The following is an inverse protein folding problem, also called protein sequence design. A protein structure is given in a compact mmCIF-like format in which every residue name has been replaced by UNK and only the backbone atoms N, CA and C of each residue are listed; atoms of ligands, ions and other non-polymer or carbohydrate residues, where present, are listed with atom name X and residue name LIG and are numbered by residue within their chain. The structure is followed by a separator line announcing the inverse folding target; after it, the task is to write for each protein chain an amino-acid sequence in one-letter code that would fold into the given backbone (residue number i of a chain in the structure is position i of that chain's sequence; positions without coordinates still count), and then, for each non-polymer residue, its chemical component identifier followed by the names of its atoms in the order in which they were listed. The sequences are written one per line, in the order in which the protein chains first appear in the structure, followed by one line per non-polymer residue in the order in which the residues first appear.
data_IF_210819853452
#
_entry.id   IF_210819853452
#
_cell.length_a   1.000
_cell.length_b   1.000
_cell.length_c   1.000
_cell.angle_alpha   90.00
_cell.angle_beta   90.00
_cell.angle_gamma   90.00
#
_symmetry.space_group_name_H-M   'P 1'
#
loop_
_entity.id
_entity.type
_entity.pdbx_description
1 polymer ?
#
# COMPACT_ATOMS: atom_id res chain seq x y z
N UNK A 1 0.15 -14.58 -2.39
CA UNK A 1 1.91 -13.87 -2.51
C UNK A 1 1.84 -12.21 -1.85
N UNK A 2 2.87 -11.51 -1.26
CA UNK A 2 2.65 -9.98 -1.04
C UNK A 2 4.10 -9.67 -1.43
N UNK A 3 3.79 -8.18 -2.07
CA UNK A 3 5.26 -7.57 -2.16
C UNK A 3 5.89 -6.91 -0.95
N UNK A 4 7.05 -6.72 -1.45
CA UNK A 4 7.88 -6.15 -0.24
C UNK A 4 7.98 -4.87 -0.80
N UNK A 5 7.44 -3.70 -0.14
CA UNK A 5 7.74 -2.57 -1.09
C UNK A 5 8.71 -1.80 -0.05
N UNK A 6 10.05 -0.77 -0.61
CA UNK A 6 10.41 -0.15 -0.07
C UNK A 6 10.37 1.02 -0.02
N UNK A 7 10.12 1.79 0.93
CA UNK A 7 9.62 3.82 0.17
C UNK A 7 10.85 4.30 0.55
N UNK A 8 11.28 5.05 -0.61
CA UNK A 8 12.65 5.61 -0.67
C UNK A 8 12.58 6.77 0.73
N UNK A 9 13.20 7.54 1.74
CA UNK A 9 13.32 7.86 2.64
C UNK A 9 13.35 9.73 1.87
N UNK A 10 14.28 9.52 0.85
CA UNK A 10 14.25 11.40 -0.03
C UNK A 10 12.97 11.43 -0.62
N UNK A 11 12.80 10.46 -1.46
CA UNK A 11 12.04 11.21 -2.80
C UNK A 11 10.54 10.86 -2.29
N UNK A 12 9.96 9.91 -1.43
CA UNK A 12 9.17 9.07 -0.88
C UNK A 12 8.62 8.07 -2.26
N UNK A 13 8.86 7.58 -3.18
CA UNK A 13 8.71 6.74 -4.00
C UNK A 13 8.74 5.10 -3.27
N UNK A 14 7.54 4.59 -3.66
CA UNK A 14 7.58 3.30 -3.74
C UNK A 14 8.16 2.50 -4.68
N UNK A 15 8.88 1.52 -3.98
CA UNK A 15 9.44 1.12 -4.79
C UNK A 15 8.96 -0.83 -4.70
N UNK A 16 8.77 -1.48 -5.69
CA UNK A 16 8.30 -3.07 -5.36
C UNK A 16 9.84 -3.45 -5.58
N UNK A 17 10.48 -3.89 -4.30
CA UNK A 17 12.00 -4.97 -4.80
C UNK A 17 11.54 -6.12 -3.82
N UNK A 18 10.29 -6.97 -3.53
CA UNK A 18 10.46 -8.32 -3.52
C UNK A 18 9.45 -9.05 -3.24
N UNK A 19 9.16 -10.10 -2.80
CA UNK A 19 7.93 -10.68 -3.24
C UNK A 19 7.95 -12.20 -2.20
N UNK A 20 7.33 -12.34 -1.10
CA UNK A 20 6.71 -12.82 -0.11
C UNK A 20 6.19 -13.84 -0.29
N UNK A 21 6.50 -15.02 -0.78
CA UNK A 21 5.37 -16.31 -0.92
C UNK A 21 4.91 -17.44 -0.21
N UNK A 22 3.49 -17.98 0.45
CA UNK A 22 3.51 -18.60 1.21
C UNK A 22 2.45 -19.87 0.58
N UNK A 23 3.47 -20.90 -0.16
CA UNK A 23 2.85 -22.29 -0.31
C UNK A 23 3.00 -22.85 0.81
N UNK A 24 3.27 -24.21 -0.14
CA UNK A 24 4.04 -25.64 1.41
C UNK A 24 4.62 -25.23 2.24
N UNK A 25 5.82 -24.12 1.68
CA UNK A 25 7.10 -23.40 2.27
C UNK A 25 7.49 -21.91 1.71
N UNK A 26 7.70 -21.10 3.42
CA UNK A 26 7.47 -19.35 2.44
C UNK A 26 8.78 -19.57 1.52
N UNK A 27 8.79 -18.79 0.66
CA UNK A 27 9.36 -18.46 -0.63
C UNK A 27 9.53 -16.88 -0.08
N UNK A 28 11.18 -16.20 -0.07
CA UNK A 28 11.69 -15.13 -0.63
C UNK A 28 12.12 -14.45 -1.56
N UNK A 29 11.94 -14.06 -3.02
CA UNK A 29 12.84 -13.21 -3.80
C UNK A 29 12.98 -11.91 -3.99
N UNK A 30 14.47 -11.29 -4.49
CA UNK A 30 13.74 -9.91 -5.06
C UNK A 30 12.72 -10.22 -6.37
N UNK A 31 12.31 -9.13 -6.32
CA UNK A 31 11.24 -8.84 -7.94
C UNK A 31 10.46 -7.37 -7.82
N UNK A 32 10.00 -7.22 -8.78
CA UNK A 32 9.78 -5.98 -9.48
C UNK A 32 10.86 -4.59 -9.43
N UNK A 33 11.22 -3.48 -9.02
CA UNK A 33 11.66 -2.23 -9.18
C UNK A 33 13.34 -2.76 -8.40
N UNK A 34 13.51 -3.62 -7.78
CA UNK A 34 14.69 -3.36 -6.72
C UNK A 34 16.52 -3.44 -7.65
N UNK A 35 16.54 -3.43 -8.88
CA UNK A 35 17.76 -2.82 -9.53
C UNK A 35 16.96 -1.08 -9.59
N UNK A 36 16.16 -1.04 -9.94
CA UNK A 36 15.90 0.54 -9.52
C UNK A 36 16.20 1.56 -8.30
N UNK A 37 15.55 0.41 -7.60
CA UNK A 37 15.41 1.24 -5.90
C UNK A 37 17.24 0.97 -5.54
N UNK A 38 18.16 0.63 -5.95
CA UNK A 38 19.85 0.33 -5.88
C UNK A 38 20.34 1.87 -6.11
N UNK A 39 20.12 2.10 -6.96
CA UNK A 39 20.51 3.72 -7.92
C UNK A 39 19.72 4.55 -7.29
N UNK A 40 18.49 4.19 -6.17
CA UNK A 40 18.19 5.02 -5.49
C UNK A 40 18.62 5.29 -4.13
N UNK A 41 20.16 4.42 -3.83
CA UNK A 41 20.34 4.18 -2.98
C UNK A 41 19.99 3.10 -1.41
N UNK A 42 19.03 2.22 -1.69
CA UNK A 42 18.52 1.12 -1.45
C UNK A 42 19.96 0.10 -1.41
N UNK A 43 19.99 -0.85 -0.53
CA UNK A 43 20.89 -1.77 -0.26
C UNK A 43 19.62 -2.93 0.07
N UNK A 44 19.95 -3.88 -0.59
CA UNK A 44 19.69 -5.62 -0.48
C UNK A 44 19.16 -5.79 0.94
N UNK A 45 18.49 -6.53 1.38
CA UNK A 45 17.97 -6.98 2.79
C UNK A 45 19.23 -8.15 3.39
N UNK A 46 19.46 -7.57 4.45
CA UNK A 46 21.08 -8.21 5.15
C UNK A 46 20.96 -9.51 5.39
N UNK A 47 19.45 -9.97 5.30
CA UNK A 47 19.11 -11.72 5.42
C UNK A 47 19.49 -12.11 4.18
N UNK A 48 19.01 -11.66 3.12
CA UNK A 48 19.24 -11.59 1.81
C UNK A 48 20.02 -11.36 0.78
N UNK A 49 21.39 -11.15 1.11
CA UNK A 49 22.53 -10.77 0.67
C UNK A 49 22.60 -10.73 -0.86
N UNK A 50 22.06 -12.11 -1.65
CA UNK A 50 22.65 -12.78 -3.15
C UNK A 50 21.25 -12.78 -3.82
N UNK A 51 20.99 -12.31 -4.98
CA UNK A 51 19.98 -12.44 -5.74
C UNK A 51 19.14 -13.82 -6.42
N UNK A 52 18.95 -14.41 -5.14
CA UNK A 52 18.20 -16.03 -5.32
C UNK A 52 17.06 -16.14 -4.52
N UNK A 53 16.35 -17.41 -5.39
CA UNK A 53 15.08 -17.89 -4.23
C UNK A 53 15.37 -18.40 -2.49
N UNK A 54 14.92 -17.74 -1.70
CA UNK A 54 15.36 -18.37 -0.63
C UNK A 54 14.01 -19.32 -0.23
N UNK A 55 14.01 -19.95 0.85
CA UNK A 55 13.07 -20.96 0.93
C UNK A 55 13.55 -21.47 2.15
N UNK A 56 12.26 -21.48 3.39
CA UNK A 56 12.05 -21.65 4.81
C UNK A 56 10.87 -22.15 5.13
N UNK A 57 10.69 -23.34 6.10
CA UNK A 57 9.39 -24.00 6.41
C UNK A 57 8.58 -23.01 6.98
N UNK A 58 9.33 -21.96 7.80
CA UNK A 58 8.56 -21.13 8.84
C UNK A 58 9.00 -19.96 8.24
N UNK A 59 8.37 -18.84 8.76
CA UNK A 59 8.57 -17.51 8.29
C UNK A 59 9.81 -16.51 8.87
N UNK A 60 10.37 -15.70 7.41
CA UNK A 60 11.92 -15.48 7.46
C UNK A 60 11.53 -14.54 8.74
N UNK A 61 12.78 -14.89 9.88
CA UNK A 61 13.12 -13.49 11.38
C UNK A 61 12.80 -12.19 10.69
N UNK A 62 13.14 -11.96 9.87
CA UNK A 62 13.16 -10.15 9.02
C UNK A 62 11.79 -9.69 8.52
N UNK A 63 10.59 -10.66 8.41
CA UNK A 63 9.20 -10.44 8.60
C UNK A 63 8.26 -10.61 9.85
N UNK A 64 8.66 -11.80 10.57
CA UNK A 64 8.14 -12.51 11.66
C UNK A 64 8.46 -11.16 12.63
N UNK A 65 9.65 -10.43 12.78
CA UNK A 65 9.83 -10.18 13.76
C UNK A 65 9.35 -8.48 13.41
N UNK A 66 8.32 -8.16 12.73
CA UNK A 66 7.63 -7.01 12.29
C UNK A 66 6.08 -7.27 12.68
N UNK A 67 5.92 -8.00 13.41
CA UNK A 67 4.66 -9.01 14.00
C UNK A 67 4.51 -8.50 15.40
N UNK A 68 3.36 -8.27 16.08
CA UNK A 68 3.06 -8.39 17.43
C UNK A 68 3.45 -9.94 18.24
N UNK A 69 4.11 -10.36 19.28
CA UNK A 69 4.16 -11.38 19.74
C UNK A 69 3.25 -12.13 20.03
N UNK A 70 3.05 -13.40 19.52
CA UNK A 70 1.62 -14.57 19.83
C UNK A 70 1.12 -14.59 21.63
N UNK A 71 2.06 -14.28 22.45
CA UNK A 71 1.83 -14.33 23.37
C UNK A 71 2.09 -13.15 24.12
N UNK A 72 1.74 -12.27 23.86
CA UNK A 72 1.09 -11.05 24.34
C UNK A 72 -0.05 -10.95 24.65
N UNK A 73 -0.50 -10.16 26.21
CA UNK A 73 -1.73 -10.42 26.81
C UNK A 73 -2.58 -9.74 25.79
N UNK A 74 -2.85 -8.66 25.26
CA UNK A 74 -3.76 -8.04 24.37
C UNK A 74 -3.90 -8.56 22.77
N UNK A 75 -2.78 -9.61 22.45
CA UNK A 75 -2.73 -10.07 21.02
C UNK A 75 -4.32 -10.51 20.46
N UNK A 76 -5.07 -11.03 21.06
CA UNK A 76 -6.74 -11.22 20.72
C UNK A 76 -7.93 -10.22 20.59
N UNK A 77 -7.36 -8.77 21.06
CA UNK A 77 -7.71 -7.66 20.65
C UNK A 77 -7.13 -6.81 19.14
N UNK A 78 -5.71 -7.50 19.19
CA UNK A 78 -5.49 -6.97 17.94
C UNK A 78 -5.64 -8.09 16.73
N UNK A 79 -5.75 -9.01 16.79
CA UNK A 79 -6.57 -10.08 15.90
C UNK A 79 -7.53 -9.45 15.37
N UNK A 80 -8.73 -9.37 16.70
CA UNK A 80 -10.24 -9.20 16.51
C UNK A 80 -9.95 -7.72 15.16
N UNK A 81 -9.29 -7.07 15.89
CA UNK A 81 -8.82 -5.44 14.74
C UNK A 81 -8.58 -5.71 13.23
N UNK A 82 -7.88 -6.68 13.30
CA UNK A 82 -7.69 -7.57 11.78
C UNK A 82 -8.64 -8.17 11.36
N UNK A 83 -9.85 -8.72 12.11
CA UNK A 83 -10.41 -9.67 11.57
C UNK A 83 -10.02 -11.47 11.51
N UNK A 84 -9.38 -11.91 12.91
CA UNK A 84 -8.59 -12.75 12.24
C UNK A 84 -8.78 -13.88 13.74
N UNK A 85 -9.70 -14.72 13.73
CA UNK A 85 -9.91 -15.48 14.83
C UNK A 85 -8.65 -16.14 15.62
N UNK A 86 -7.35 -16.53 15.09
CA UNK A 86 -6.64 -17.44 15.63
C UNK A 86 -5.11 -16.47 15.24
N UNK A 87 -4.22 -16.89 15.64
CA UNK A 87 -2.62 -16.14 15.18
C UNK A 87 -1.84 -16.62 14.21
N UNK A 88 -2.34 -16.26 12.93
CA UNK A 88 -1.42 -16.70 11.51
C UNK A 88 -0.68 -15.37 11.44
N UNK A 89 0.45 -15.74 11.15
CA UNK A 89 1.48 -14.53 11.10
C UNK A 89 1.75 -14.18 9.49
N UNK A 90 1.36 -14.81 8.66
CA UNK A 90 1.26 -14.31 7.08
C UNK A 90 -0.13 -13.61 6.69
N UNK A 91 -1.44 -14.27 7.52
CA UNK A 91 -2.67 -13.39 7.38
C UNK A 91 -2.23 -12.03 7.94
N UNK A 92 -1.53 -11.64 9.17
CA UNK A 92 -1.66 -10.71 10.03
C UNK A 92 -1.01 -9.49 9.08
N UNK A 93 0.77 -10.41 8.91
CA UNK A 93 1.62 -9.84 7.82
C UNK A 93 0.66 -9.11 6.71
N UNK A 94 0.14 -9.73 5.91
CA UNK A 94 -0.99 -9.14 5.12
C UNK A 94 -1.76 -8.43 5.16
N UNK A 95 -2.56 -8.22 6.23
CA UNK A 95 -3.86 -7.59 7.02
C UNK A 95 -2.71 -5.70 7.65
N UNK A 96 -1.83 -5.79 8.27
CA UNK A 96 -1.26 -4.71 8.64
C UNK A 96 -0.02 -4.02 8.22
N UNK A 97 0.40 -4.67 6.95
CA UNK A 97 1.80 -4.31 6.41
C UNK A 97 3.08 -4.20 6.69
N UNK A 98 3.20 -4.87 7.72
CA UNK A 98 4.00 -5.16 9.04
C UNK A 98 5.32 -3.81 9.16
N UNK A 99 5.08 -2.64 9.06
CA UNK A 99 5.32 -0.97 9.28
C UNK A 99 6.06 -1.37 10.67
N UNK A 100 7.23 -0.71 10.08
CA UNK A 100 8.01 -0.13 11.66
C UNK A 100 8.21 0.81 11.78
N UNK A 101 8.27 1.60 13.13
CA UNK A 101 8.92 3.20 12.91
C UNK A 101 10.29 3.56 12.28
N UNK A 102 11.20 1.92 12.30
CA UNK A 102 12.55 2.45 12.26
C UNK A 102 13.15 2.02 10.76
N UNK A 103 12.25 1.68 9.66
CA UNK A 103 12.39 1.18 8.54
C UNK A 103 11.39 2.25 7.52
N UNK A 104 11.39 1.76 6.66
CA UNK A 104 10.60 2.84 5.21
C UNK A 104 9.63 1.44 4.55
N UNK A 105 9.88 0.06 5.25
CA UNK A 105 9.30 -1.17 4.00
C UNK A 105 8.18 -1.69 4.40
N UNK A 106 7.20 -1.85 3.59
CA UNK A 106 5.78 -2.36 4.44
C UNK A 106 5.38 -3.69 3.27
N UNK A 107 4.75 -4.59 3.61
CA UNK A 107 4.24 -5.74 3.19
C UNK A 107 2.94 -5.68 2.71
N UNK A 108 2.80 -5.80 0.35
CA UNK A 108 1.91 -5.11 0.92
C UNK A 108 0.92 -6.55 -0.19
N UNK A 109 -0.39 -7.01 -0.32
CA UNK A 109 -1.21 -8.15 -1.17
C UNK A 109 -1.52 -7.32 -2.26
N UNK A 110 -0.77 -8.28 -3.71
CA UNK A 110 -1.13 -7.46 -4.80
C UNK A 110 -2.89 -7.54 -5.12
N UNK A 111 -3.14 -6.60 -6.10
CA UNK A 111 -4.39 -7.08 -6.27
C UNK A 111 -4.01 -7.65 -7.60
N UNK A 112 -4.76 -9.07 -7.51
CA UNK A 112 -4.50 -10.35 -8.31
C UNK A 112 -5.79 -9.91 -9.81
N UNK A 113 -4.99 -10.61 -10.84
CA UNK A 113 -5.79 -10.81 -12.27
C UNK A 113 -7.27 -11.23 -12.43
N UNK A 114 -7.29 -12.66 -11.38
CA UNK A 114 -8.48 -13.76 -11.13
C UNK A 114 -9.39 -13.01 -9.81
N UNK A 115 -9.04 -11.71 -8.95
CA UNK A 115 -9.90 -10.89 -8.33
C UNK A 115 -11.08 -10.74 -8.84
N UNK A 116 -11.77 -11.02 -8.37
CA UNK A 116 -13.57 -11.10 -9.60
C UNK A 116 -14.15 -9.50 -8.80
N UNK A 117 -13.50 -9.24 -7.36
CA UNK A 117 -13.63 -8.48 -6.44
C UNK A 117 -12.83 -8.06 -5.69
N UNK A 118 -12.50 -6.89 -5.60
CA UNK A 118 -11.53 -5.82 -5.28
C UNK A 118 -11.45 -5.27 -3.99
N UNK A 119 -10.75 -4.95 -2.79
CA UNK A 119 -11.37 -4.09 -1.70
C UNK A 119 -10.06 -3.64 -1.36
N UNK A 120 -9.55 -2.61 -1.08
CA UNK A 120 -8.64 -2.05 -0.30
C UNK A 120 -9.11 -0.46 0.01
N UNK A 121 -8.44 -0.66 1.21
CA UNK A 121 -8.03 0.82 2.13
C UNK A 121 -6.59 1.08 1.62
N UNK A 122 -6.35 2.21 1.48
CA UNK A 122 -5.20 3.10 1.81
C UNK A 122 -5.60 4.93 1.74
N UNK A 123 -3.75 5.21 2.06
CA UNK A 123 -3.89 6.35 2.21
C UNK A 123 -3.50 6.92 0.61
N UNK A 124 -3.93 8.20 0.11
CA UNK A 124 -3.75 8.82 -0.95
C UNK A 124 -1.80 9.32 -1.20
N UNK A 125 -1.57 8.89 -2.06
CA UNK A 125 0.19 9.18 -2.35
C UNK A 125 0.01 10.71 -2.75
N UNK A 126 1.11 11.09 -2.60
CA UNK A 126 1.38 12.69 -2.62
C UNK A 126 0.43 13.95 -2.38
N UNK A 127 -0.35 13.93 -1.53
CA UNK A 127 -1.39 15.25 -1.11
C UNK A 127 -0.53 16.40 -0.77
N UNK A 128 1.22 15.80 -0.32
CA UNK A 128 1.99 17.02 0.41
C UNK A 128 2.40 18.19 -0.71
N UNK A 129 1.99 17.52 -2.32
CA UNK A 129 3.00 17.74 -3.49
C UNK A 129 1.17 18.78 -4.16
N UNK A 130 0.35 18.41 -4.08
CA UNK A 130 -0.90 18.67 -4.63
C UNK A 130 -2.28 19.47 -3.91
N UNK A 131 -2.05 19.18 -2.69
CA UNK A 131 -2.60 20.13 -1.96
C UNK A 131 -2.28 21.61 -1.40
N UNK A 132 -2.41 22.28 -1.39
CA UNK A 132 -2.37 23.66 -0.84
C UNK A 132 -1.84 23.89 0.32
N UNK A 133 -1.56 22.91 1.07
CA UNK A 133 -0.84 22.84 2.34
C UNK A 133 0.27 22.50 2.41
N UNK A 134 1.00 22.13 0.91
CA UNK A 134 2.41 21.84 0.73
C UNK A 134 3.15 20.82 2.29
N UNK A 135 2.51 19.77 2.61
CA UNK A 135 2.71 19.33 3.74
C UNK A 135 3.10 20.38 5.31
N UNK A 136 2.79 21.67 5.27
CA UNK A 136 3.15 22.64 5.97
C UNK A 136 1.82 23.19 7.03
N UNK A 137 0.49 22.94 6.16
CA UNK A 137 -0.61 23.42 7.33
C UNK A 137 -1.99 22.61 6.59
N UNK A 138 -2.12 21.48 7.47
CA UNK A 138 -3.05 20.75 7.40
C UNK A 138 -4.53 21.19 7.21
N UNK A 139 -4.68 22.73 7.96
CA UNK A 139 -6.13 23.55 7.57
C UNK A 139 -5.71 24.02 6.21
N UNK A 140 -5.39 23.87 5.09
CA UNK A 140 -5.27 24.29 3.99
C UNK A 140 -5.46 23.02 3.24
N UNK A 141 -5.62 21.96 3.63
CA UNK A 141 -6.25 20.91 3.31
C UNK A 141 -7.70 20.98 2.05
N UNK A 142 -8.03 20.20 0.47
CA UNK A 142 -9.56 21.09 0.35
C UNK A 142 -10.28 20.15 1.08
N UNK A 143 -11.19 20.90 0.96
CA UNK A 143 -12.57 20.85 2.02
C UNK A 143 -13.30 19.49 1.02
N UNK A 144 -12.54 17.96 2.41
CA UNK A 144 -13.02 16.54 2.41
C UNK A 144 -13.51 15.90 3.19
N UNK A 145 -14.78 15.39 3.16
CA UNK A 145 -15.18 15.35 4.74
C UNK A 145 -15.63 13.31 4.56
N UNK A 146 -15.55 12.77 5.81
CA UNK A 146 -15.70 11.34 5.93
C UNK A 146 -17.18 10.73 5.31
N UNK A 147 -16.87 10.05 4.54
CA UNK A 147 -17.98 9.62 3.84
C UNK A 147 -18.29 9.78 1.79
N UNK A 148 -17.23 10.93 1.57
CA UNK A 148 -17.23 11.33 0.27
C UNK A 148 -16.73 10.33 -0.57
N UNK A 149 -17.12 10.67 -1.84
CA UNK A 149 -16.95 9.79 -2.82
C UNK A 149 -16.19 10.18 -3.89
N UNK A 150 -14.83 10.05 -4.35
CA UNK A 150 -13.52 10.40 -4.86
C UNK A 150 -13.61 9.92 -6.13
N UNK A 151 -13.39 10.46 -7.51
CA UNK A 151 -13.13 10.32 -8.79
C UNK A 151 -11.43 10.19 -8.98
N UNK A 152 -11.26 8.95 -9.92
CA UNK A 152 -10.00 8.32 -10.49
C UNK A 152 -9.75 8.60 -12.25
N UNK A 153 -8.89 9.66 -12.07
CA UNK A 153 -8.39 10.02 -13.91
C UNK A 153 -7.18 9.16 -13.73
N UNK A 154 -6.48 8.49 -14.97
CA UNK A 154 -5.84 8.12 -15.35
C UNK A 154 -5.05 9.35 -16.34
N UNK A 155 -3.50 8.76 -15.81
CA UNK A 155 -2.34 9.82 -16.00
C UNK A 155 -0.86 9.15 -17.13
N UNK A 156 -1.54 8.63 -18.19
CA UNK A 156 -0.49 8.14 -19.08
C UNK A 156 0.56 9.34 -19.29
N UNK A 157 0.65 10.29 -19.15
CA UNK A 157 1.56 11.36 -20.11
C UNK A 157 2.85 11.52 -18.79
N UNK A 158 2.21 10.86 -17.22
CA UNK A 158 3.31 10.87 -15.99
C UNK A 158 4.72 10.34 -16.52
N UNK A 159 5.90 10.96 -16.68
CA UNK A 159 7.02 11.37 -16.29
C UNK A 159 7.62 9.39 -15.75
N UNK A 160 7.01 9.54 -14.00
CA UNK A 160 7.51 8.82 -13.08
C UNK A 160 6.97 7.79 -13.43
N UNK A 161 5.34 7.43 -13.67
CA UNK A 161 4.71 6.18 -14.06
C UNK A 161 3.92 6.30 -14.82
N UNK A 162 4.02 5.71 -15.97
CA UNK A 162 2.86 5.28 -17.00
C UNK A 162 1.47 4.82 -16.71
N UNK A 163 1.58 4.39 -15.03
CA UNK A 163 0.18 3.80 -14.82
C UNK A 163 -0.47 4.83 -13.79
N UNK A 164 0.38 6.45 -13.38
CA UNK A 164 -0.32 6.73 -13.01
C UNK A 164 -2.10 7.33 -12.57
N UNK A 165 -2.75 7.12 -11.63
CA UNK A 165 -3.94 7.20 -11.83
C UNK A 165 -4.18 8.60 -10.61
N UNK A 166 -4.52 9.42 -10.74
CA UNK A 166 -4.96 10.88 -9.59
C UNK A 166 -6.31 10.85 -9.47
N UNK A 167 -6.57 11.14 -8.14
CA UNK A 167 -7.47 11.17 -7.63
C UNK A 167 -8.19 12.66 -7.07
N UNK A 168 -9.35 12.76 -7.26
CA UNK A 168 -10.04 13.82 -7.19
C UNK A 168 -11.08 14.26 -6.42
N UNK A 169 -11.54 15.00 -5.83
CA UNK A 169 -12.95 15.76 -5.11
C UNK A 169 -13.65 15.40 -6.72
N UNK A 170 -15.10 15.43 -6.03
CA UNK A 170 -16.36 15.63 -6.88
C UNK A 170 -16.50 16.32 -7.51
N UNK A 171 -15.36 17.97 -6.84
CA UNK A 171 -15.44 19.77 -7.54
C UNK A 171 -13.96 19.15 -8.36
N UNK A 172 -13.95 18.30 -8.96
CA UNK A 172 -12.59 18.44 -9.90
C UNK A 172 -11.19 18.30 -9.30
N UNK A 173 -11.15 18.40 -7.53
CA UNK A 173 -10.04 19.09 -7.21
C UNK A 173 -9.09 18.24 -7.07
N UNK A 174 -7.86 18.37 -7.81
CA UNK A 174 -6.50 17.10 -7.39
C UNK A 174 -6.35 16.82 -5.72
N UNK A 175 -6.15 15.20 -5.36
CA UNK A 175 -5.38 15.21 -4.19
C UNK A 175 -4.47 14.34 -4.17
N UNK A 176 -4.24 13.84 -5.08
CA UNK A 176 -3.10 12.96 -5.23
C UNK A 176 -3.46 11.64 -6.19
N UNK A 177 -2.51 11.07 -5.62
CA UNK A 177 -2.62 9.24 -6.33
C UNK A 177 -3.09 8.35 -5.82
N UNK A 178 -3.45 7.38 -6.71
CA UNK A 178 -3.25 5.86 -6.13
C UNK A 178 -2.10 5.35 -5.97
N UNK A 179 -1.71 4.78 -5.25
CA UNK A 179 -0.46 3.63 -4.35
C UNK A 179 0.07 2.96 -5.87
N UNK A 180 1.12 3.34 -6.01
CA UNK A 180 1.94 2.74 -7.23
C UNK A 180 2.30 1.24 -7.48
N UNK A 181 1.92 0.29 -6.61
CA UNK A 181 1.99 -0.77 -6.30
C UNK A 181 0.01 -1.52 -6.91
N UNK A 182 -0.63 -0.41 -6.54
CA UNK A 182 -2.05 -0.81 -7.18
C UNK A 182 -2.26 -0.52 -8.67
N UNK A 183 -1.47 0.69 -9.08
CA UNK A 183 -2.06 1.01 -10.25
C UNK A 183 -2.71 0.56 -11.49
N UNK A 184 -1.97 -0.36 -12.17
CA UNK A 184 -1.55 -1.08 -13.31
C UNK A 184 -2.95 -1.62 -13.02
N UNK A 185 -3.18 -2.67 -11.75
CA UNK A 185 -4.17 -3.42 -11.37
C UNK A 185 -5.58 -2.92 -11.75
N UNK A 186 -5.45 -1.69 -11.10
CA UNK A 186 -6.41 -0.65 -11.46
C UNK A 186 -7.02 -0.75 -12.37
N UNK A 187 -6.19 0.16 -12.98
CA UNK A 187 -6.30 0.84 -14.76
C UNK A 187 -6.74 -0.52 -15.45
N UNK A 188 -5.82 -1.64 -15.43
CA UNK A 188 -7.08 -2.83 -16.28
C UNK A 188 -7.92 -3.07 -16.16
N UNK A 189 -8.40 -2.93 -14.67
CA UNK A 189 -10.01 -3.01 -14.77
C UNK A 189 -11.06 -1.66 -15.15
N UNK A 190 -10.47 -0.58 -14.71
CA UNK A 190 -11.29 0.23 -15.30
C UNK A 190 -10.96 0.09 -17.13
N UNK A 191 -10.01 0.06 -17.39
CA UNK A 191 -10.46 -0.29 -19.18
C UNK A 191 -11.14 -1.50 -19.75
N UNK A 192 -11.77 -2.38 -18.54
CA UNK A 192 -12.62 -3.04 -19.47
C UNK A 192 -14.17 -2.90 -19.04
N UNK A 193 -13.85 -1.56 -18.34
CA UNK A 193 -15.81 -1.02 -18.21
C UNK A 193 -16.19 -0.87 -16.73
N UNK A 194 -15.59 -1.86 -15.97
CA UNK A 194 -15.92 -2.19 -14.40
C UNK A 194 -15.97 -1.11 -13.64
N UNK A 195 -17.12 -0.58 -13.02
CA UNK A 195 -17.53 0.42 -12.37
C UNK A 195 -16.36 0.55 -10.98
N UNK A 196 -16.22 1.64 -10.31
CA UNK A 196 -15.47 1.71 -8.82
C UNK A 196 -15.98 2.57 -7.97
N UNK A 197 -15.91 2.33 -7.04
CA UNK A 197 -15.95 3.36 -5.81
C UNK A 197 -14.58 3.89 -4.95
N UNK A 198 -14.62 5.13 -5.00
CA UNK A 198 -13.65 5.34 -3.74
C UNK A 198 -14.27 6.42 -2.72
N UNK A 199 -14.27 5.65 -1.65
CA UNK A 199 -14.44 6.45 -0.54
C UNK A 199 -13.81 7.12 0.81
N UNK A 200 -14.20 8.44 0.98
CA UNK A 200 -12.76 8.96 2.31
C UNK A 200 -13.64 8.02 3.49
N UNK A 201 -12.47 7.42 4.28
CA UNK A 201 -12.67 6.71 5.00
C UNK A 201 -12.16 7.48 6.26
N UNK A 202 -11.20 7.73 6.34
CA UNK A 202 -10.37 8.79 7.32
C UNK A 202 -9.72 9.87 6.90
N UNK A 203 -9.63 10.97 7.83
CA UNK A 203 -9.02 12.11 7.72
C UNK A 203 -8.22 12.80 9.14
N UNK A 204 -6.93 12.41 8.92
CA UNK A 204 -5.75 12.72 10.01
C UNK A 204 -5.14 13.98 9.66
N UNK A 205 -5.28 15.32 10.25
CA UNK A 205 -5.11 16.70 10.49
C UNK A 205 -3.50 16.78 11.38
N UNK A 206 -2.87 15.30 11.34
CA UNK A 206 -1.58 15.57 12.30
C UNK A 206 -0.50 15.47 11.13
N UNK A 207 0.44 16.15 11.57
CA UNK A 207 1.53 16.43 10.28
C UNK A 207 2.20 15.69 10.00
N UNK A 208 1.64 14.08 9.57
CA UNK A 208 2.10 13.07 9.06
C UNK A 208 1.22 12.89 7.54
N UNK A 209 1.38 13.50 6.62
CA UNK A 209 1.02 13.98 5.17
C UNK A 209 1.01 12.41 4.44
N UNK A 210 1.51 11.46 4.60
CA UNK A 210 1.27 10.12 4.26
C UNK A 210 0.59 9.53 4.67
N UNK A 211 -0.04 9.80 5.96
CA UNK A 211 -1.08 9.15 6.42
C UNK A 211 -2.45 10.08 6.50
N UNK A 212 -2.72 11.11 5.96
CA UNK A 212 -3.58 12.06 5.93
C UNK A 212 -4.95 11.81 5.33
N UNK A 213 -5.36 11.17 4.21
CA UNK A 213 -6.44 10.64 4.17
C UNK A 213 -6.39 9.45 3.27
N UNK A 214 -7.30 8.58 4.54
CA UNK A 214 -7.10 7.15 3.77
C UNK A 214 -8.59 7.15 3.37
N UNK A 215 -8.74 6.15 2.26
CA UNK A 215 -10.12 5.93 1.52
C UNK A 215 -9.81 4.52 1.19
N UNK A 216 -11.04 3.90 0.85
CA UNK A 216 -11.32 2.39 0.57
C UNK A 216 -12.03 2.66 -0.98
N UNK A 217 -11.24 1.43 -1.88
CA UNK A 217 -11.65 2.00 -2.42
C UNK A 217 -12.16 0.12 -3.43
N UNK A 218 -13.15 0.17 -4.01
CA UNK A 218 -13.79 -0.79 -4.66
C UNK A 218 -13.81 -1.17 -5.60
N UNK A 219 -13.84 -2.44 -6.56
CA UNK A 219 -14.07 -2.56 -8.41
C UNK A 219 -14.42 -4.37 -8.05
N UNK A 220 -15.25 -4.17 -8.67
CA UNK A 220 -16.23 -3.42 -9.17
C UNK A 220 -17.13 -2.51 -7.82
N UNK A 221 -17.56 -1.54 -8.59
CA UNK A 221 -18.52 -0.52 -7.18
C UNK A 221 -19.32 -1.47 -6.74
N UNK A 222 -19.64 -1.55 -4.92
CA UNK A 222 -20.34 -2.25 -4.25
C UNK A 222 -21.84 -1.12 -4.17
N UNK A 223 -21.17 -0.06 -4.53
CA UNK A 223 -22.34 0.86 -4.21
C UNK A 223 -23.21 1.14 -5.64
N UNK A 224 -24.71 1.15 -5.70
CA UNK A 224 -26.01 1.53 -6.52
C UNK A 224 -25.60 2.71 -6.81
#
# INVERSE_FOLDING_TARGET
YLYLIWKDPKTRRNFTVGKLTREKNYKFQYDGEYIDAEHYGWGKLEAFPEDKIYESEVLFPIFSSRLPDPKRRDIKKILEKYGLAQYDAYELLKKNGGRLPIDTYELISPILQNDETVQRDFFIMGIRHSASCQGKNCALLPQINVGDFLQLTPEPGNKNDPNAIQIHTSSGQFLGYIPRYYARAILERISKGLTYSCQVMEINRMDNCSECVKVRFNIPSIVK
#
